data_IF_352127917811
#
_entry.id   IF_352127917811
#
_cell.length_a   1.000
_cell.length_b   1.000
_cell.length_c   1.000
_cell.angle_alpha   90.00
_cell.angle_beta   90.00
_cell.angle_gamma   90.00
#
_symmetry.space_group_name_H-M   'P 1'
#
loop_
_entity.id
_entity.type
_entity.pdbx_description
1 polymer ?
#
# COMPACT_ATOMS: atom_id res chain seq x y z
N UNK A 1 -3.09 2.82 -17.56
CA UNK A 1 -3.92 1.87 -17.13
C UNK A 1 -3.55 1.06 -16.68
N UNK A 2 -3.74 0.35 -15.49
CA UNK A 2 -3.09 -0.62 -15.17
C UNK A 2 -4.08 -2.13 -15.38
N UNK A 3 -3.62 -2.96 -16.06
CA UNK A 3 -3.99 -4.51 -16.67
C UNK A 3 -3.28 -5.02 -15.50
N UNK A 4 -4.50 -6.06 -15.30
CA UNK A 4 -4.10 -7.98 -14.83
C UNK A 4 -5.31 -8.80 -15.56
N UNK A 5 -4.61 -9.21 -16.19
CA UNK A 5 -5.96 -10.10 -17.16
C UNK A 5 -6.47 -11.02 -16.62
N UNK A 6 -6.14 -11.78 -15.32
CA UNK A 6 -6.71 -12.76 -14.57
C UNK A 6 -7.17 -12.14 -13.43
N UNK A 7 -7.81 -11.00 -13.25
CA UNK A 7 -8.06 -10.25 -11.76
C UNK A 7 -9.15 -10.96 -11.17
N UNK A 8 -9.66 -11.50 -11.86
CA UNK A 8 -11.54 -12.03 -11.63
C UNK A 8 -10.98 -13.12 -10.93
N UNK A 9 -10.30 -14.24 -11.25
CA UNK A 9 -9.54 -15.07 -11.09
C UNK A 9 -8.86 -15.11 -9.70
N UNK A 10 -7.68 -14.40 -9.83
CA UNK A 10 -6.94 -14.05 -8.95
C UNK A 10 -7.35 -13.72 -7.79
N UNK A 11 -8.86 -12.86 -7.54
CA UNK A 11 -9.73 -12.44 -6.94
C UNK A 11 -10.68 -13.75 -5.77
N UNK A 12 -11.07 -14.42 -6.41
CA UNK A 12 -11.65 -15.64 -6.55
C UNK A 12 -10.37 -16.87 -5.43
N UNK A 13 -9.45 -16.85 -6.05
CA UNK A 13 -8.56 -17.92 -5.31
C UNK A 13 -8.21 -17.11 -4.33
N UNK A 14 -7.60 -15.87 -3.91
CA UNK A 14 -7.42 -15.21 -2.70
C UNK A 14 -8.54 -15.64 -1.62
N UNK A 15 -9.39 -15.47 -2.24
CA UNK A 15 -11.36 -15.75 -1.35
C UNK A 15 -10.88 -17.13 -1.04
N UNK A 16 -11.19 -18.13 -1.71
CA UNK A 16 -10.61 -19.63 -1.71
C UNK A 16 -9.59 -20.18 -0.30
N UNK A 17 -8.94 -19.11 -0.92
CA UNK A 17 -7.13 -19.39 0.45
C UNK A 17 -7.89 -18.64 1.43
N UNK A 18 -8.44 -17.62 1.97
CA UNK A 18 -9.02 -16.61 3.03
C UNK A 18 -9.95 -17.63 4.29
N UNK A 19 -11.14 -18.56 2.68
CA UNK A 19 -11.98 -19.25 3.37
C UNK A 19 -11.26 -20.77 3.87
N UNK A 20 -10.26 -21.06 3.70
CA UNK A 20 -9.86 -22.11 3.83
C UNK A 20 -10.21 -23.31 2.41
N UNK A 21 -10.39 -23.24 1.64
CA UNK A 21 -10.85 -23.93 1.04
C UNK A 21 -9.44 -24.67 -0.01
N UNK A 22 -9.48 -25.30 -0.73
CA UNK A 22 -8.38 -26.18 -1.55
C UNK A 22 -8.70 -25.53 -3.08
N UNK A 23 -7.55 -24.98 -2.90
CA UNK A 23 -6.71 -24.34 -4.53
C UNK A 23 -6.08 -25.62 -5.11
N UNK A 24 -6.19 -25.13 -6.44
CA UNK A 24 -5.64 -25.92 -7.48
C UNK A 24 -3.84 -26.43 -7.56
N UNK A 25 -3.66 -25.03 -6.88
CA UNK A 25 -2.05 -24.65 -6.31
C UNK A 25 -1.63 -24.47 -5.55
N UNK A 26 -1.14 -23.24 -4.39
CA UNK A 26 -0.62 -22.42 -3.20
C UNK A 26 -1.06 -21.20 -4.25
N UNK A 27 -1.44 -20.09 -2.74
CA UNK A 27 -1.95 -18.73 -3.17
C UNK A 27 -0.70 -18.18 -3.48
N UNK A 28 0.11 -17.29 -4.75
CA UNK A 28 1.14 -16.56 -4.57
C UNK A 28 1.19 -15.43 -5.10
N UNK A 29 1.72 -14.28 -4.70
CA UNK A 29 1.77 -13.08 -5.36
C UNK A 29 3.24 -12.20 -5.36
N UNK A 30 3.57 -12.05 -6.57
CA UNK A 30 4.55 -11.65 -6.70
C UNK A 30 4.53 -10.18 -7.96
N UNK A 31 5.54 -9.64 -8.03
CA UNK A 31 5.83 -8.60 -9.16
C UNK A 31 7.20 -8.91 -9.94
N UNK A 32 7.19 -8.39 -11.48
CA UNK A 32 7.99 -7.92 -12.11
C UNK A 32 8.36 -6.91 -12.45
N UNK A 33 9.34 -5.98 -13.17
CA UNK A 33 9.74 -5.13 -13.91
C UNK A 33 10.19 -4.81 -14.78
N UNK A 34 9.25 -4.50 -15.62
CA UNK A 34 9.76 -4.72 -16.94
C UNK A 34 10.25 -3.38 -17.97
N UNK A 35 9.95 -2.51 -17.00
CA UNK A 35 10.54 -1.22 -17.55
C UNK A 35 10.85 -0.74 -16.20
N UNK A 36 11.89 1.03 -16.63
CA UNK A 36 12.49 1.78 -15.41
C UNK A 36 11.43 2.03 -14.80
N UNK A 37 10.70 2.61 -14.88
CA UNK A 37 9.26 3.39 -14.21
C UNK A 37 8.84 2.30 -13.43
N UNK A 38 8.47 0.93 -13.81
CA UNK A 38 7.50 0.17 -12.83
C UNK A 38 8.00 0.26 -11.38
N UNK A 39 9.19 0.48 -11.23
CA UNK A 39 9.94 0.39 -9.95
C UNK A 39 9.37 1.68 -9.01
N UNK A 40 8.74 2.53 -9.61
CA UNK A 40 8.13 3.85 -8.54
C UNK A 40 6.83 2.83 -8.67
N UNK A 41 6.18 2.39 -8.98
CA UNK A 41 4.60 2.13 -8.55
C UNK A 41 4.69 0.55 -8.40
N UNK A 42 5.75 0.02 -8.29
CA UNK A 42 5.62 -1.09 -6.88
C UNK A 42 5.47 -0.53 -5.97
N UNK A 43 7.08 0.70 -5.27
CA UNK A 43 7.05 1.28 -4.08
C UNK A 43 5.43 2.05 -3.71
N UNK A 44 5.02 3.07 -4.79
CA UNK A 44 3.68 3.18 -4.45
C UNK A 44 2.42 2.31 -3.87
N UNK A 45 2.68 1.35 -4.48
CA UNK A 45 1.61 -0.15 -4.07
C UNK A 45 2.35 -0.58 -2.94
N UNK A 46 3.57 -0.93 -1.96
CA UNK A 46 3.78 -1.15 -0.92
C UNK A 46 3.53 -0.50 0.30
N UNK A 47 3.74 -0.78 1.76
CA UNK A 47 4.38 -0.30 2.78
C UNK A 47 4.74 0.72 3.21
N UNK A 48 6.32 1.04 1.90
CA UNK A 48 6.89 1.93 2.44
C UNK A 48 6.36 3.59 1.91
N UNK A 49 5.58 3.68 0.69
CA UNK A 49 4.63 4.62 -0.04
C UNK A 49 4.18 5.34 0.77
N UNK A 50 4.77 6.93 1.46
CA UNK A 50 3.92 7.62 2.83
C UNK A 50 3.85 9.00 1.69
N UNK A 51 3.87 9.04 0.60
CA UNK A 51 3.44 10.00 -0.48
C UNK A 51 2.02 10.83 0.07
N UNK A 52 1.31 10.00 0.46
CA UNK A 52 -0.59 10.28 1.51
C UNK A 52 -0.32 10.84 2.57
N UNK A 53 0.61 10.10 3.23
CA UNK A 53 0.89 10.31 4.50
C UNK A 53 1.44 11.92 4.86
N UNK A 54 2.53 11.94 3.49
CA UNK A 54 2.94 13.90 3.74
C UNK A 54 2.16 14.84 3.39
N UNK A 55 1.05 14.39 2.60
CA UNK A 55 0.46 14.86 1.82
C UNK A 55 -1.29 14.68 1.49
N UNK A 56 -1.63 14.66 2.25
CA UNK A 56 -3.07 13.92 2.30
C UNK A 56 -4.22 14.50 1.27
N UNK A 57 -3.94 15.57 1.18
CA UNK A 57 -5.33 16.12 -0.03
C UNK A 57 -4.72 15.67 -1.26
N UNK A 58 -3.23 15.37 -1.75
CA UNK A 58 -2.37 14.98 -2.63
C UNK A 58 -3.70 14.25 -3.63
N UNK A 59 -4.21 13.42 -3.55
CA UNK A 59 -4.68 12.01 -3.53
C UNK A 59 -4.82 11.88 -5.63
N UNK A 60 -5.32 12.86 -5.86
CA UNK A 60 -5.26 12.91 -7.48
C UNK A 60 -4.20 12.70 -8.11
N UNK A 61 -3.31 13.89 -7.48
CA UNK A 61 -1.66 13.47 -8.26
C UNK A 61 -0.80 12.60 -7.90
N UNK A 62 -0.71 12.09 -6.67
CA UNK A 62 -0.53 10.96 -6.62
C UNK A 62 -0.85 9.81 -7.38
N UNK A 63 -2.35 9.74 -7.54
CA UNK A 63 -2.59 8.49 -8.22
C UNK A 63 -2.65 8.81 -9.57
N UNK A 64 -2.23 9.99 -10.31
CA UNK A 64 -1.93 10.28 -11.07
C UNK A 64 -0.37 9.55 -11.50
N UNK A 65 0.36 9.93 -10.99
CA UNK A 65 1.80 9.43 -10.73
C UNK A 65 1.90 8.20 -10.60
N UNK A 66 0.80 7.52 -9.89
CA UNK A 66 0.81 5.59 -9.41
C UNK A 66 0.62 4.92 -11.10
N UNK A 67 -0.40 5.48 -11.60
CA UNK A 67 -0.70 4.83 -13.49
C UNK A 67 0.35 5.37 -14.22
N UNK A 68 0.77 6.64 -14.14
CA UNK A 68 1.26 7.17 -15.14
C UNK A 68 2.78 5.78 -15.61
N UNK A 69 3.43 5.63 -14.20
CA UNK A 69 4.47 4.56 -13.99
C UNK A 69 4.32 3.33 -13.80
N UNK A 70 2.86 2.86 -13.56
CA UNK A 70 2.72 1.24 -14.14
C UNK A 70 2.85 0.77 -15.32
N UNK A 71 3.11 0.90 -16.21
CA UNK A 71 3.67 0.56 -17.30
C UNK A 71 5.07 -0.30 -17.05
N UNK A 72 5.08 -1.46 -17.60
CA UNK A 72 5.62 -2.74 -17.64
C UNK A 72 5.71 -3.33 -16.12
N UNK A 73 4.73 -2.95 -14.98
CA UNK A 73 4.80 -3.56 -13.80
C UNK A 73 3.43 -4.80 -13.91
N UNK A 74 4.04 -5.90 -13.68
CA UNK A 74 3.44 -6.47 -14.10
C UNK A 74 3.11 -7.39 -12.16
N UNK A 75 1.49 -7.72 -12.67
CA UNK A 75 1.25 -8.31 -11.06
C UNK A 75 1.01 -9.65 -11.24
N UNK A 76 1.81 -10.32 -10.68
CA UNK A 76 2.14 -12.04 -10.83
C UNK A 76 1.02 -13.08 -10.21
N UNK A 77 0.73 -13.93 -10.43
CA UNK A 77 -0.06 -14.99 -9.56
C UNK A 77 -1.53 -13.88 -8.74
N UNK A 78 -1.75 -14.07 -7.42
CA UNK A 78 -3.10 -13.36 -6.72
C UNK A 78 -2.39 -11.71 -6.65
N UNK A 79 -1.21 -11.28 -6.85
CA UNK A 79 -1.00 -9.97 -6.96
C UNK A 79 -2.07 -9.31 -7.22
N UNK A 80 -3.34 -8.72 -6.39
CA UNK A 80 -3.95 -7.56 -7.18
C UNK A 80 -2.94 -6.62 -7.03
N UNK A 81 -3.40 -5.44 -8.25
CA UNK A 81 -3.14 -4.09 -8.38
C UNK A 81 -3.83 -3.20 -7.30
N UNK A 82 -2.81 -2.67 -6.20
CA UNK A 82 -3.33 -1.27 -5.56
C UNK A 82 -2.68 -0.46 -5.70
N UNK A 83 -2.95 0.90 -5.41
CA UNK A 83 -2.72 1.46 -4.61
C UNK A 83 -2.32 1.41 -2.74
N UNK A 84 -0.96 2.06 -2.55
CA UNK A 84 -1.31 1.93 -0.70
C UNK A 84 -1.09 3.01 0.03
N UNK A 85 -2.57 3.60 0.27
CA UNK A 85 -2.09 4.78 0.76
C UNK A 85 -1.55 4.95 2.35
N UNK A 86 -0.30 4.70 2.81
CA UNK A 86 -0.08 4.74 4.27
C UNK A 86 -0.12 5.98 4.55
N UNK A 87 -0.54 5.76 5.69
CA UNK A 87 -0.53 6.71 6.71
C UNK A 87 0.54 6.87 7.79
N UNK A 88 0.73 5.11 8.12
CA UNK A 88 1.41 5.08 9.29
C UNK A 88 0.62 4.24 9.94
N UNK A 89 1.42 3.41 11.10
CA UNK A 89 0.81 2.39 12.00
C UNK A 89 -0.53 3.39 12.99
N UNK A 90 -0.16 4.49 13.27
CA UNK A 90 -0.69 5.30 14.50
C UNK A 90 -2.04 6.41 13.69
N UNK A 91 -2.45 6.34 12.85
CA UNK A 91 -2.44 7.49 11.99
C UNK A 91 -4.05 7.73 12.35
N UNK A 92 -4.90 7.04 13.58
CA UNK A 92 -5.76 7.35 14.54
C UNK A 92 -5.59 8.27 15.25
N UNK A 93 -3.92 8.43 15.77
CA UNK A 93 -3.57 9.45 16.72
C UNK A 93 -4.01 10.51 16.11
N UNK A 94 -3.66 10.94 14.83
CA UNK A 94 -3.92 11.97 13.86
C UNK A 94 -5.30 12.55 14.35
N UNK A 95 -5.90 11.57 14.15
CA UNK A 95 -7.49 11.95 14.15
C UNK A 95 -7.95 12.49 15.10
N UNK A 96 -7.40 11.74 16.73
CA UNK A 96 -7.86 12.13 18.42
C UNK A 96 -6.96 13.53 18.28
N UNK A 97 -6.10 14.55 17.50
CA UNK A 97 -5.66 15.61 17.76
C UNK A 97 -3.57 15.64 17.78
N UNK A 98 -3.11 14.35 17.76
CA UNK A 98 -1.80 14.31 17.93
C UNK A 98 -1.62 14.88 16.33
N UNK A 99 -0.30 15.94 16.52
CA UNK A 99 0.21 16.06 15.14
C UNK A 99 1.12 14.62 14.82
N UNK A 100 1.09 14.69 13.32
CA UNK A 100 2.21 13.56 13.00
C UNK A 100 3.24 14.58 12.75
N UNK A 101 4.81 13.34 12.50
CA UNK A 101 5.54 13.88 12.12
C UNK A 101 6.35 12.60 11.25
N UNK A 102 6.90 13.42 9.93
CA UNK A 102 7.78 12.35 9.40
C UNK A 102 8.84 12.72 9.22
N UNK A 103 9.44 10.83 10.00
CA UNK A 103 10.73 11.74 10.47
C UNK A 103 11.46 9.78 10.22
N UNK A 104 12.95 9.94 9.98
CA UNK A 104 13.42 8.38 9.56
C UNK A 104 13.08 7.37 8.71
N UNK A 105 12.01 7.79 7.61
CA UNK A 105 11.37 6.67 6.54
C UNK A 105 10.14 6.45 7.10
N UNK A 106 9.25 6.91 8.08
CA UNK A 106 8.32 6.49 8.54
C UNK A 106 7.51 8.12 9.42
N UNK A 107 6.36 8.09 9.72
CA UNK A 107 5.35 8.92 10.36
C UNK A 107 5.38 8.00 11.77
N UNK A 108 5.93 9.06 12.62
CA UNK A 108 6.00 9.10 14.09
C UNK A 108 4.71 9.93 14.17
N UNK A 109 3.84 9.34 15.18
CA UNK A 109 2.92 10.20 16.35
C UNK A 109 3.08 9.77 18.02
N UNK A 110 3.28 11.60 18.72
CA UNK A 110 3.93 11.30 20.05
C UNK A 110 2.87 12.38 20.26
N UNK A 111 2.32 12.04 21.45
CA UNK A 111 2.14 13.05 22.66
C UNK A 111 3.40 13.37 23.69
N UNK A 112 3.62 14.34 24.42
CA UNK A 112 4.41 14.62 25.72
C UNK A 112 3.56 13.86 26.97
N UNK A 113 3.78 12.99 27.08
CA UNK A 113 3.08 12.53 28.58
C UNK A 113 3.95 12.22 29.94
N UNK A 114 3.76 13.18 30.80
CA UNK A 114 4.36 12.55 31.86
C UNK A 114 4.12 11.51 32.68
N UNK A 115 5.20 11.29 32.97
CA UNK A 115 5.60 9.74 33.09
C UNK A 115 4.42 9.29 34.46
N UNK A 116 3.70 10.17 35.22
CA UNK A 116 2.98 9.79 36.07
C UNK A 116 1.65 9.95 35.32
N UNK A 117 1.51 10.06 34.48
CA UNK A 117 0.17 10.10 33.66
C UNK A 117 0.18 8.59 32.45
N UNK A 118 1.08 7.93 32.52
CA UNK A 118 1.06 6.21 31.77
C UNK A 118 0.41 5.09 32.46
N UNK A 119 -0.96 4.72 32.32
CA UNK A 119 -1.91 3.96 32.61
C UNK A 119 -0.88 2.51 32.41
#
# INVERSE_FOLDING_TARGET
MIVKEDLVEAKERMKLWWDHETTDRPTIAYNILETPNSGRALLASGALNYDLGKNWDGIESILDTFENNSDGLVWGGECIPRYFPNYGPGAMATVLGATPEYKSGTIWFHRKTDVKDIV
#
